data_IF_511507296686
#
_entry.id   IF_511507296686
#
_cell.length_a   1.000
_cell.length_b   1.000
_cell.length_c   1.000
_cell.angle_alpha   90.00
_cell.angle_beta   90.00
_cell.angle_gamma   90.00
#
_symmetry.space_group_name_H-M   'P 1'
#
loop_
_entity.id
_entity.type
_entity.pdbx_description
1 polymer ?
#
# COMPACT_ATOMS: atom_id res chain seq x y z
N UNK A 1 6.50 14.27 3.41
CA UNK A 1 5.08 14.35 3.04
C UNK A 1 3.58 13.82 4.03
N UNK A 2 4.50 13.90 5.44
CA UNK A 2 3.57 13.76 6.51
C UNK A 2 2.91 14.32 7.40
N UNK A 3 2.85 15.80 6.90
CA UNK A 3 2.63 17.28 6.84
C UNK A 3 0.88 17.62 7.16
N UNK A 4 0.55 17.23 6.23
CA UNK A 4 -0.98 17.94 5.76
C UNK A 4 -1.86 16.79 6.39
N UNK A 5 -1.74 16.13 7.26
CA UNK A 5 -2.31 15.14 7.37
C UNK A 5 -3.77 16.17 8.94
N UNK A 6 -2.63 16.58 9.69
CA UNK A 6 -3.49 17.66 10.58
C UNK A 6 -4.47 18.75 10.87
N UNK A 7 -4.96 18.94 10.11
CA UNK A 7 -5.28 19.72 9.97
C UNK A 7 -7.22 19.48 9.79
N UNK A 8 -7.84 18.42 9.55
CA UNK A 8 -9.51 17.77 9.18
C UNK A 8 -10.20 17.03 10.37
N UNK A 9 -9.45 16.68 12.09
CA UNK A 9 -10.20 15.86 12.49
C UNK A 9 -10.01 16.55 13.97
N UNK A 10 -10.41 17.66 13.97
CA UNK A 10 -10.78 18.43 14.96
C UNK A 10 -12.53 18.35 14.87
N UNK A 11 -13.39 18.46 15.62
CA UNK A 11 -14.67 18.01 15.63
C UNK A 11 -15.34 17.30 15.48
N UNK A 12 -15.60 15.88 16.26
CA UNK A 12 -17.21 15.91 16.94
C UNK A 12 -16.81 14.90 17.86
N UNK A 13 -18.14 15.31 18.77
CA UNK A 13 -18.10 14.29 20.06
C UNK A 13 -19.29 13.26 20.29
N UNK A 14 -19.39 12.42 20.80
CA UNK A 14 -20.39 11.02 21.30
C UNK A 14 -21.24 11.23 21.37
N UNK A 15 -22.12 10.44 20.77
CA UNK A 15 -23.88 10.04 21.43
C UNK A 15 -23.64 8.81 21.31
N UNK A 16 -23.37 7.70 22.77
CA UNK A 16 -23.95 6.74 23.09
C UNK A 16 -24.97 6.74 24.12
N UNK A 17 -26.01 6.29 23.76
CA UNK A 17 -27.22 6.15 24.40
C UNK A 17 -27.39 4.91 25.24
N UNK A 18 -27.97 4.83 26.51
CA UNK A 18 -27.43 3.91 27.60
C UNK A 18 -28.90 3.47 27.12
N UNK A 19 -28.96 2.12 27.70
CA UNK A 19 -30.24 1.10 27.88
C UNK A 19 -29.47 0.16 28.96
N UNK A 20 -30.16 0.54 30.37
CA UNK A 20 -29.97 -0.38 31.35
C UNK A 20 -30.93 -1.78 31.04
N UNK A 21 -30.07 -3.34 31.52
CA UNK A 21 -30.91 -4.00 32.31
C UNK A 21 -30.02 -4.89 33.31
N UNK A 22 -30.15 -5.02 34.41
CA UNK A 22 -30.54 -5.60 35.81
C UNK A 22 -31.18 -6.57 35.40
N UNK A 23 -31.16 -8.00 35.95
CA UNK A 23 -31.15 -9.01 36.63
C UNK A 23 -30.53 -10.31 36.87
N UNK A 24 -30.57 -10.85 37.95
CA UNK A 24 -29.96 -12.00 38.93
C UNK A 24 -30.55 -13.18 38.10
N UNK A 25 -29.64 -14.55 38.24
CA UNK A 25 -30.03 -15.49 39.15
C UNK A 25 -28.96 -16.35 38.87
N UNK A 26 -28.76 -17.21 40.27
CA UNK A 26 -27.72 -18.39 40.67
C UNK A 26 -28.09 -19.61 40.03
N UNK A 27 -27.07 -20.33 39.81
CA UNK A 27 -26.95 -21.61 40.47
C UNK A 27 -25.79 -22.63 40.08
N UNK A 28 -25.17 -23.31 40.91
CA UNK A 28 -24.55 -24.62 40.53
C UNK A 28 -23.28 -24.77 39.84
N UNK A 29 -22.41 -25.80 41.14
CA UNK A 29 -21.10 -25.94 40.84
C UNK A 29 -20.86 -27.00 39.99
N UNK A 30 -19.83 -27.80 38.88
CA UNK A 30 -19.42 -28.62 38.78
C UNK A 30 -17.73 -28.52 38.69
N UNK A 31 -17.13 -29.30 39.39
CA UNK A 31 -15.67 -29.46 39.24
C UNK A 31 -15.51 -30.51 38.53
N UNK A 32 -14.12 -30.01 37.12
CA UNK A 32 -13.59 -30.97 36.34
C UNK A 32 -11.62 -30.68 36.34
N UNK A 33 -10.93 -31.06 37.28
CA UNK A 33 -9.70 -30.81 37.14
C UNK A 33 -9.30 -31.45 35.77
N UNK A 34 -9.02 -30.65 35.15
CA UNK A 34 -8.19 -31.10 33.75
C UNK A 34 -7.23 -30.03 33.44
N UNK A 35 -5.80 -30.68 33.67
CA UNK A 35 -4.43 -29.94 33.77
C UNK A 35 -4.32 -29.79 31.91
N UNK A 36 -3.84 -28.60 31.85
CA UNK A 36 -3.34 -28.39 30.44
C UNK A 36 -3.18 -28.86 29.89
N UNK A 37 -2.08 -29.52 28.46
CA UNK A 37 -0.97 -29.76 27.88
C UNK A 37 -0.09 -29.18 28.01
N UNK A 38 1.07 -29.30 28.22
CA UNK A 38 2.10 -28.84 28.33
C UNK A 38 2.78 -28.23 26.77
N UNK A 39 2.46 -26.69 26.59
CA UNK A 39 3.12 -26.03 25.52
C UNK A 39 4.88 -26.93 25.39
N UNK A 40 5.17 -27.86 24.20
CA UNK A 40 6.24 -28.08 23.98
C UNK A 40 7.09 -26.87 23.63
N UNK A 41 8.20 -26.19 24.41
CA UNK A 41 8.92 -25.01 24.27
C UNK A 41 9.48 -25.84 23.08
N UNK A 42 9.96 -25.41 21.71
CA UNK A 42 10.46 -25.70 20.83
C UNK A 42 12.50 -25.62 21.14
N UNK A 43 13.01 -26.21 21.37
CA UNK A 43 14.22 -26.76 21.46
C UNK A 43 14.91 -25.28 21.01
N UNK A 44 15.90 -24.12 21.50
CA UNK A 44 16.47 -23.68 21.31
C UNK A 44 17.59 -23.33 20.08
N UNK A 45 18.09 -24.86 20.09
CA UNK A 45 18.69 -25.19 18.91
C UNK A 45 18.03 -25.37 17.36
N UNK A 46 16.63 -25.58 17.61
CA UNK A 46 16.14 -25.71 16.65
C UNK A 46 15.27 -24.24 15.84
N UNK A 47 14.61 -23.45 16.47
CA UNK A 47 14.42 -22.31 16.94
C UNK A 47 15.59 -21.26 15.85
N UNK A 48 16.57 -21.52 16.09
CA UNK A 48 17.87 -21.21 15.14
C UNK A 48 18.30 -21.75 13.95
N UNK A 49 18.22 -22.77 13.75
CA UNK A 49 17.70 -24.03 12.72
C UNK A 49 16.83 -23.14 11.21
N UNK A 50 15.93 -23.49 12.35
CA UNK A 50 15.09 -22.16 11.22
C UNK A 50 14.68 -21.16 10.94
N UNK A 51 15.21 -20.38 11.80
CA UNK A 51 15.63 -18.94 11.76
C UNK A 51 16.69 -18.92 10.57
N UNK A 52 17.31 -19.64 10.56
CA UNK A 52 18.72 -19.57 9.77
C UNK A 52 17.89 -20.30 7.84
N UNK A 53 17.52 -20.95 7.92
CA UNK A 53 16.60 -21.64 6.92
C UNK A 53 15.68 -20.62 5.97
N UNK A 54 15.23 -19.92 6.69
CA UNK A 54 14.18 -18.59 6.77
C UNK A 54 14.99 -17.48 5.64
N UNK A 55 16.15 -17.23 6.73
CA UNK A 55 17.40 -16.47 6.20
C UNK A 55 17.88 -16.76 4.97
N UNK A 56 17.81 -17.84 4.61
CA UNK A 56 18.81 -18.63 3.44
C UNK A 56 17.58 -18.65 2.20
N UNK A 57 15.94 -18.51 2.58
CA UNK A 57 14.83 -18.49 1.86
C UNK A 57 14.72 -17.09 1.31
N UNK A 58 14.68 -15.96 2.60
CA UNK A 58 15.22 -14.69 2.01
C UNK A 58 15.86 -14.45 0.79
N UNK A 59 17.18 -14.58 1.26
CA UNK A 59 18.41 -14.50 0.41
C UNK A 59 17.67 -14.66 -1.28
N UNK A 60 17.10 -15.91 -1.61
CA UNK A 60 17.19 -16.35 -2.64
C UNK A 60 15.69 -16.16 -3.14
N UNK A 61 14.79 -15.28 -2.58
CA UNK A 61 13.16 -14.90 -2.75
C UNK A 61 13.31 -14.28 -4.39
N UNK A 62 14.03 -13.38 -4.83
CA UNK A 62 13.87 -12.99 -6.07
C UNK A 62 14.35 -13.86 -7.30
N UNK A 63 15.04 -15.16 -7.03
CA UNK A 63 15.95 -15.46 -7.93
C UNK A 63 14.76 -16.36 -8.68
N UNK A 64 13.87 -16.78 -7.69
CA UNK A 64 12.70 -18.14 -8.23
C UNK A 64 11.83 -17.01 -8.47
N UNK A 65 11.52 -15.89 -8.98
CA UNK A 65 9.87 -15.51 -9.13
C UNK A 65 10.27 -14.46 -10.85
N UNK A 66 9.93 -15.34 -11.91
CA UNK A 66 8.79 -14.27 -12.88
C UNK A 66 7.96 -14.01 -12.47
N UNK A 67 6.89 -13.21 -12.74
CA UNK A 67 5.21 -12.55 -12.13
C UNK A 67 4.47 -13.83 -11.61
N UNK A 68 4.25 -13.43 -10.83
CA UNK A 68 2.85 -14.65 -10.32
C UNK A 68 1.78 -14.35 -10.97
N UNK A 69 0.96 -15.51 -11.94
CA UNK A 69 -0.36 -14.87 -12.17
C UNK A 69 -1.56 -14.78 -11.33
N UNK A 70 -2.40 -13.75 -11.39
CA UNK A 70 -3.70 -13.10 -10.58
C UNK A 70 -3.82 -14.62 -9.76
N UNK A 71 -3.85 -15.67 -10.97
CA UNK A 71 -4.90 -16.83 -10.37
C UNK A 71 -4.06 -17.66 -9.36
N UNK A 72 -2.50 -17.76 -9.25
CA UNK A 72 -1.23 -18.16 -8.29
C UNK A 72 -1.64 -17.52 -6.70
N UNK A 73 -0.86 -15.97 -6.85
CA UNK A 73 -1.79 -15.21 -5.96
C UNK A 73 -2.91 -15.19 -4.74
N UNK A 74 -4.19 -15.45 -5.55
CA UNK A 74 -5.21 -15.64 -4.89
C UNK A 74 -5.36 -17.10 -4.08
N UNK A 75 -5.17 -18.10 -5.07
CA UNK A 75 -4.85 -19.40 -4.43
C UNK A 75 -3.85 -19.31 -3.30
N UNK A 76 -3.35 -18.80 -2.93
CA UNK A 76 -2.33 -18.78 -1.72
C UNK A 76 -0.76 -19.47 -2.15
N UNK A 77 -0.87 -20.13 -3.14
CA UNK A 77 0.31 -20.53 -3.76
C UNK A 77 1.94 -19.70 -3.81
N UNK A 78 1.96 -19.01 -2.72
CA UNK A 78 3.24 -18.08 -2.72
C UNK A 78 4.15 -18.12 -1.30
N UNK A 79 5.30 -17.94 -1.79
CA UNK A 79 6.11 -18.20 -0.63
C UNK A 79 6.69 -16.77 0.27
N UNK A 80 5.45 -15.67 -0.13
CA UNK A 80 5.80 -14.40 0.56
C UNK A 80 4.46 -13.76 0.67
N UNK A 81 4.53 -12.87 1.60
CA UNK A 81 3.31 -12.28 2.54
C UNK A 81 2.93 -13.10 3.88
N UNK A 82 4.05 -13.66 4.41
CA UNK A 82 3.51 -14.89 5.35
C UNK A 82 4.19 -14.01 6.56
N UNK A 83 3.57 -14.17 7.95
CA UNK A 83 4.00 -14.06 9.27
C UNK A 83 5.24 -14.68 10.08
N UNK A 84 6.46 -14.39 9.92
CA UNK A 84 7.52 -15.12 10.21
C UNK A 84 7.36 -15.03 11.53
N UNK A 85 7.65 -16.12 12.63
CA UNK A 85 7.77 -16.89 13.73
C UNK A 85 9.39 -16.33 14.57
N UNK A 86 10.11 -16.27 13.44
CA UNK A 86 11.47 -16.83 14.20
C UNK A 86 12.40 -15.28 13.23
N UNK A 87 12.25 -14.90 12.47
CA UNK A 87 12.78 -13.46 12.02
C UNK A 87 12.90 -12.39 13.41
N UNK A 88 13.80 -11.21 13.16
CA UNK A 88 14.26 -10.42 14.28
C UNK A 88 14.74 -9.32 13.49
N UNK A 89 14.64 -8.02 14.01
CA UNK A 89 15.37 -6.81 13.65
C UNK A 89 16.87 -6.83 13.57
N UNK A 90 17.62 -7.91 14.48
CA UNK A 90 18.99 -8.29 14.46
C UNK A 90 19.61 -8.82 12.84
N UNK A 91 18.23 -9.45 12.48
CA UNK A 91 18.94 -10.03 10.91
C UNK A 91 19.13 -9.34 9.95
N UNK A 92 19.26 -8.02 10.17
CA UNK A 92 19.12 -6.98 9.21
C UNK A 92 19.94 -5.57 9.63
N UNK A 93 21.29 -5.67 8.92
CA UNK A 93 21.79 -4.29 8.79
C UNK A 93 20.59 -2.99 8.56
N UNK A 94 20.70 -1.81 9.08
CA UNK A 94 20.35 -0.82 8.78
C UNK A 94 21.08 0.13 8.07
N UNK A 95 20.66 0.43 6.81
CA UNK A 95 21.65 1.02 5.82
C UNK A 95 21.21 2.84 6.71
N UNK A 96 20.15 2.90 5.46
CA UNK A 96 19.76 4.73 5.70
C UNK A 96 17.79 4.38 5.93
N UNK A 97 17.63 5.51 6.22
CA UNK A 97 16.01 6.02 6.00
C UNK A 97 15.90 6.10 4.74
N UNK A 98 14.68 6.03 4.32
CA UNK A 98 14.31 5.76 3.09
C UNK A 98 12.81 6.67 3.07
N UNK A 99 12.04 6.48 4.44
CA UNK A 99 11.26 7.51 4.21
C UNK A 99 10.62 7.54 6.08
N UNK A 100 9.62 8.28 6.27
CA UNK A 100 8.95 8.58 7.62
C UNK A 100 8.12 9.27 7.25
N UNK A 101 6.89 8.09 8.16
CA UNK A 101 5.70 8.78 8.29
C UNK A 101 5.40 8.75 9.87
N UNK A 102 4.06 9.37 10.11
CA UNK A 102 3.42 9.14 11.01
C UNK A 102 3.48 8.31 12.62
N UNK A 103 3.67 7.03 12.23
CA UNK A 103 4.14 6.27 13.74
C UNK A 103 4.77 5.18 13.07
N UNK A 104 5.56 5.36 11.43
CA UNK A 104 6.22 4.41 10.84
C UNK A 104 7.79 4.72 10.20
N UNK A 105 8.55 4.19 10.11
CA UNK A 105 10.40 4.30 9.33
C UNK A 105 10.16 3.43 8.91
N UNK A 106 10.97 3.73 7.24
CA UNK A 106 11.01 2.54 6.05
C UNK A 106 12.70 2.79 6.27
N UNK A 107 13.35 1.57 6.41
CA UNK A 107 15.01 1.67 6.42
C UNK A 107 15.08 1.03 4.96
N UNK A 108 16.13 1.26 4.52
CA UNK A 108 16.81 0.31 3.49
C UNK A 108 17.96 -0.42 4.89
N UNK A 109 17.75 -1.96 4.00
CA UNK A 109 17.96 -2.82 5.33
C UNK A 109 18.65 -3.86 4.06
N UNK A 110 19.71 -4.95 4.59
CA UNK A 110 20.54 -5.65 4.65
C UNK A 110 20.75 -7.10 4.83
N UNK A 111 20.50 -7.78 4.64
CA UNK A 111 20.27 -9.24 5.40
C UNK A 111 21.36 -9.70 5.73
N UNK A 112 21.65 -9.88 6.94
CA UNK A 112 23.08 -10.25 7.51
C UNK A 112 23.27 -11.93 7.50
N UNK A 113 23.44 -12.26 6.67
CA UNK A 113 23.78 -13.73 5.62
C UNK A 113 25.48 -14.10 5.00
N UNK A 114 25.72 -14.55 6.10
CA UNK A 114 27.46 -14.56 5.72
C UNK A 114 27.82 -15.77 4.87
N UNK A 115 27.04 -16.36 4.18
CA UNK A 115 27.10 -17.23 3.21
C UNK A 115 26.71 -16.34 1.71
N UNK A 116 26.37 -15.90 1.75
CA UNK A 116 25.85 -14.77 0.56
C UNK A 116 26.97 -13.63 0.22
N UNK A 117 27.32 -13.27 -0.92
CA UNK A 117 28.52 -12.59 -1.40
C UNK A 117 27.83 -10.93 -2.15
N UNK A 118 26.45 -11.03 -2.45
CA UNK A 118 26.20 -10.02 -2.74
C UNK A 118 24.64 -9.86 -2.39
N UNK A 119 25.23 -9.26 -0.70
CA UNK A 119 24.06 -8.95 0.14
C UNK A 119 22.72 -8.51 0.00
N UNK A 120 21.96 -8.67 -0.21
CA UNK A 120 20.47 -8.63 -0.97
C UNK A 120 19.95 -7.30 -0.06
N UNK A 121 19.14 -6.12 -0.49
CA UNK A 121 18.66 -5.14 -0.17
C UNK A 121 17.23 -5.17 0.01
N UNK A 122 16.65 -4.73 1.08
CA UNK A 122 15.02 -4.57 1.08
C UNK A 122 14.54 -3.42 1.99
N UNK A 123 13.07 -3.22 2.36
CA UNK A 123 13.04 -1.75 2.85
C UNK A 123 12.15 -2.33 3.80
N UNK A 124 12.57 -2.01 5.01
CA UNK A 124 11.89 -3.10 6.37
C UNK A 124 11.47 -1.39 6.95
N UNK A 125 9.50 -1.78 6.69
CA UNK A 125 9.08 -0.65 7.39
C UNK A 125 8.85 -1.24 8.98
N UNK A 126 9.24 0.03 10.01
CA UNK A 126 9.42 -0.24 11.28
C UNK A 126 8.03 0.81 12.03
N UNK A 127 7.08 -0.04 12.70
CA UNK A 127 6.41 0.47 13.52
C UNK A 127 5.94 0.61 15.15
N UNK A 128 5.74 1.49 15.44
CA UNK A 128 6.03 2.04 17.27
C UNK A 128 4.71 1.54 17.28
N UNK A 129 4.64 -0.51 18.42
CA UNK A 129 3.62 -0.22 19.01
C UNK A 129 2.94 0.94 19.61
N UNK A 130 3.52 1.45 20.56
CA UNK A 130 3.31 2.38 21.56
C UNK A 130 2.39 3.91 20.72
N UNK A 131 2.78 4.48 19.61
CA UNK A 131 2.97 5.19 18.65
C UNK A 131 1.57 4.70 17.60
N UNK A 132 1.41 3.54 17.42
CA UNK A 132 0.17 2.79 16.76
C UNK A 132 -1.02 2.84 17.71
N UNK A 133 -1.22 2.46 18.68
CA UNK A 133 -1.71 2.31 19.73
C UNK A 133 -2.31 3.79 20.35
N UNK A 134 -1.54 4.60 20.91
CA UNK A 134 -1.85 6.37 21.11
C UNK A 134 -2.70 6.81 20.03
N UNK A 135 -1.90 6.98 18.42
CA UNK A 135 -2.90 7.24 17.77
C UNK A 135 -3.96 6.42 16.82
N UNK A 136 -4.44 5.84 17.74
CA UNK A 136 -5.64 4.57 17.39
C UNK A 136 -5.46 3.53 16.25
N UNK A 137 -4.53 3.60 15.37
CA UNK A 137 -4.09 3.07 13.87
C UNK A 137 -4.18 1.61 14.12
N UNK A 138 -4.16 1.15 15.06
CA UNK A 138 -4.08 -0.95 15.21
C UNK A 138 -4.69 -1.22 14.33
N UNK A 139 -6.43 -0.63 14.14
CA UNK A 139 -6.95 -1.75 12.71
C UNK A 139 -6.37 -1.48 11.71
N UNK A 140 -5.93 0.12 11.45
CA UNK A 140 -5.58 0.77 10.09
C UNK A 140 -3.71 -0.42 9.54
N UNK A 141 -3.10 -0.55 10.92
CA UNK A 141 -1.57 -1.27 10.57
C UNK A 141 -2.09 -2.63 10.04
N UNK A 142 -2.87 -3.47 11.25
CA UNK A 142 -3.59 -4.84 10.38
C UNK A 142 -4.06 -5.07 9.59
N UNK A 143 -4.59 -4.13 8.94
CA UNK A 143 -5.53 -3.99 7.45
C UNK A 143 -4.64 -3.76 6.52
N UNK A 144 -3.83 -3.32 6.87
CA UNK A 144 -2.67 -2.94 5.65
C UNK A 144 -1.65 -4.34 5.19
N UNK A 145 -1.19 -4.67 6.43
CA UNK A 145 -0.56 -5.61 6.44
C UNK A 145 -1.07 -7.16 5.74
N UNK A 146 -2.58 -6.98 6.31
CA UNK A 146 -3.43 -8.26 5.52
C UNK A 146 -3.19 -8.02 4.22
N UNK A 147 -3.77 -6.28 3.93
CA UNK A 147 -3.63 -6.21 1.95
C UNK A 147 -2.20 -6.70 1.55
N UNK A 148 -1.79 -6.23 2.16
CA UNK A 148 -0.12 -6.44 1.66
C UNK A 148 0.70 -8.31 1.77
N UNK A 149 -0.24 -8.86 2.47
CA UNK A 149 0.12 -10.38 2.32
C UNK A 149 -0.84 -10.73 1.59
N UNK A 150 -2.07 -10.28 1.24
CA UNK A 150 -3.10 -10.74 -0.34
C UNK A 150 -2.51 -10.44 -1.10
N UNK A 151 -2.19 -9.22 -1.54
CA UNK A 151 -1.85 -8.72 -2.94
C UNK A 151 -0.03 -9.64 -3.34
N UNK A 152 1.08 -9.56 -2.43
CA UNK A 152 1.95 -9.42 -2.58
C UNK A 152 2.21 -11.06 -3.95
N UNK A 153 3.31 -10.88 -4.21
CA UNK A 153 4.01 -11.62 -5.91
C UNK A 153 3.15 -10.78 -6.78
N UNK A 154 2.35 -9.49 -6.76
CA UNK A 154 2.14 -8.96 -8.18
C UNK A 154 3.13 -7.91 -8.93
N UNK A 155 3.41 -8.67 -10.08
CA UNK A 155 4.38 -7.08 -10.59
C UNK A 155 4.67 -5.72 -10.29
N UNK A 156 3.42 -5.30 -10.43
CA UNK A 156 3.42 -3.75 -10.21
C UNK A 156 3.07 -2.89 -8.44
N UNK A 157 2.91 -4.49 -7.73
CA UNK A 157 2.73 -3.45 -6.03
C UNK A 157 3.95 -4.51 -5.82
N UNK A 158 3.94 -3.68 -4.29
CA UNK A 158 5.12 -3.65 -3.42
C UNK A 158 4.84 -4.88 -3.10
N UNK A 159 6.01 -5.96 -2.84
CA UNK A 159 5.69 -7.35 -2.33
C UNK A 159 6.07 -7.14 -0.61
N UNK A 160 4.92 -7.45 -0.06
CA UNK A 160 5.83 -7.69 1.49
C UNK A 160 6.14 -9.38 1.57
N UNK A 161 7.65 -9.41 1.95
CA UNK A 161 7.80 -10.74 2.17
C UNK A 161 7.63 -11.43 3.13
N UNK A 162 8.10 -10.74 4.16
CA UNK A 162 7.30 -11.15 5.71
C UNK A 162 7.10 -10.15 6.50
N UNK A 163 6.09 -10.74 7.26
CA UNK A 163 6.03 -9.53 8.61
C UNK A 163 6.23 -10.15 9.93
N UNK A 164 6.96 -9.57 10.93
CA UNK A 164 7.72 -9.89 11.77
C UNK A 164 7.39 -8.72 13.49
N UNK A 165 7.39 -9.12 14.51
CA UNK A 165 6.75 -8.20 15.57
C UNK A 165 8.33 -8.39 16.66
N UNK A 166 8.68 -7.51 17.38
CA UNK A 166 9.10 -7.84 18.53
C UNK A 166 8.83 -7.18 19.91
N UNK A 167 9.12 -7.10 21.24
CA UNK A 167 8.50 -6.53 22.14
C UNK A 167 8.18 -4.89 21.99
N UNK A 168 8.65 -4.13 20.98
CA UNK A 168 8.37 -2.39 20.96
C UNK A 168 7.57 -2.37 19.68
N UNK A 169 8.21 -3.27 18.51
CA UNK A 169 7.71 -2.80 17.19
C UNK A 169 7.33 -3.84 16.49
N UNK A 170 6.28 -3.51 15.33
CA UNK A 170 6.10 -4.11 14.25
C UNK A 170 6.86 -4.00 13.27
N UNK A 171 6.70 -4.93 12.07
CA UNK A 171 8.11 -5.07 11.24
C UNK A 171 7.02 -5.69 10.18
N UNK A 172 7.60 -5.29 8.60
CA UNK A 172 7.09 -5.30 7.26
C UNK A 172 8.85 -5.09 6.28
N UNK A 173 8.39 -6.51 6.17
CA UNK A 173 9.97 -6.46 5.45
C UNK A 173 9.15 -6.91 3.54
N UNK A 174 9.60 -5.57 3.23
CA UNK A 174 9.25 -4.99 1.67
C UNK A 174 10.66 -5.38 0.69
N UNK A 175 10.28 -5.33 -0.41
CA UNK A 175 10.66 -5.26 -1.85
C UNK A 175 11.29 -3.75 -1.59
N UNK A 176 12.94 -3.50 -2.43
CA UNK A 176 13.19 -2.41 -2.12
C UNK A 176 13.37 -1.87 -3.78
N UNK A 177 12.69 -0.69 -4.12
CA UNK A 177 12.32 -0.27 -5.02
C UNK A 177 13.37 1.21 -5.89
N UNK A 178 14.49 0.99 -5.98
CA UNK A 178 15.87 1.50 -5.71
C UNK A 178 15.63 3.20 -7.02
N UNK A 179 14.69 3.12 -7.89
CA UNK A 179 13.98 4.64 -8.56
C UNK A 179 13.45 5.56 -8.01
N UNK A 180 12.82 5.93 -6.37
CA UNK A 180 12.59 6.63 -5.98
C UNK A 180 10.88 6.83 -6.43
N UNK A 181 10.49 8.07 -6.17
CA UNK A 181 8.81 8.12 -6.82
C UNK A 181 8.39 8.83 -7.86
N UNK A 182 7.81 8.19 -8.40
CA UNK A 182 7.31 8.49 -10.06
C UNK A 182 7.23 10.40 -9.83
N UNK A 183 6.92 10.90 -8.82
CA UNK A 183 6.71 12.35 -8.67
C UNK A 183 7.76 13.06 -8.84
N UNK A 184 8.88 12.41 -8.49
CA UNK A 184 9.80 13.62 -8.70
C UNK A 184 10.56 13.42 -10.07
N UNK A 185 10.36 12.04 -10.91
CA UNK A 185 10.74 12.76 -11.92
C UNK A 185 9.68 13.09 -13.24
N UNK A 186 8.26 13.37 -12.67
CA UNK A 186 7.14 14.09 -13.52
C UNK A 186 7.42 15.44 -13.11
N UNK A 187 7.64 15.93 -12.11
CA UNK A 187 8.25 17.01 -11.53
C UNK A 187 9.33 17.67 -12.45
N UNK A 188 10.46 17.01 -12.18
CA UNK A 188 11.44 17.44 -13.20
C UNK A 188 11.09 17.18 -14.71
N UNK A 189 10.70 16.43 -15.17
CA UNK A 189 9.85 16.21 -16.47
C UNK A 189 9.26 17.69 -17.27
N UNK A 190 8.04 18.15 -15.81
CA UNK A 190 7.16 19.47 -15.50
C UNK A 190 5.87 18.09 -16.18
N UNK A 191 5.84 17.82 -17.23
CA UNK A 191 5.10 16.29 -17.74
C UNK A 191 5.57 15.43 -18.79
N UNK A 192 4.97 14.37 -18.69
CA UNK A 192 5.18 12.80 -19.39
C UNK A 192 4.83 13.18 -21.13
N UNK A 193 5.43 12.88 -21.97
CA UNK A 193 4.72 12.41 -22.89
C UNK A 193 3.70 11.37 -22.77
N UNK A 194 3.59 11.53 -24.32
CA UNK A 194 2.22 10.48 -24.13
C UNK A 194 2.44 8.98 -23.95
N UNK A 195 3.57 8.47 -24.71
CA UNK A 195 3.72 7.30 -24.94
C UNK A 195 4.22 6.66 -23.13
N UNK A 196 5.05 7.48 -22.71
CA UNK A 196 5.56 7.78 -21.44
C UNK A 196 3.80 7.58 -20.41
N UNK A 197 2.93 8.23 -20.19
CA UNK A 197 1.97 8.26 -19.45
C UNK A 197 1.32 7.38 -19.87
N UNK A 198 1.16 6.45 -21.23
CA UNK A 198 0.38 5.40 -21.76
C UNK A 198 0.64 4.00 -21.14
N UNK A 199 2.31 4.16 -20.75
CA UNK A 199 3.20 2.82 -20.00
C UNK A 199 2.88 2.48 -18.48
N UNK A 200 2.80 3.73 -18.29
CA UNK A 200 2.84 3.78 -16.77
C UNK A 200 1.39 3.23 -16.49
N UNK A 201 0.07 4.39 -17.13
CA UNK A 201 -0.97 4.21 -16.84
C UNK A 201 -1.31 2.50 -17.36
N UNK A 202 -1.31 1.83 -18.26
CA UNK A 202 -1.66 0.42 -18.06
C UNK A 202 -1.47 0.06 -17.54
N UNK A 203 0.08 -0.03 -16.57
CA UNK A 203 0.78 -0.87 -15.70
C UNK A 203 -0.51 -0.34 -14.27
N UNK A 204 -0.45 0.88 -13.78
CA UNK A 204 -1.70 0.83 -12.98
C UNK A 204 -3.23 0.12 -13.09
N UNK A 205 -3.81 0.50 -14.23
CA UNK A 205 -5.02 -0.58 -14.73
C UNK A 205 -4.76 -1.79 -14.35
N UNK A 206 -3.42 -2.69 -14.81
CA UNK A 206 -3.51 -3.74 -14.29
C UNK A 206 -3.16 -3.76 -12.70
N UNK A 207 -2.62 -2.93 -12.04
CA UNK A 207 -2.62 -3.39 -10.16
C UNK A 207 -4.17 -3.17 -10.18
N UNK A 208 -5.17 -2.15 -10.71
CA UNK A 208 -6.42 -2.08 -10.67
C UNK A 208 -7.36 -2.70 -10.62
N UNK A 209 -7.02 -3.40 -11.85
CA UNK A 209 -7.77 -5.04 -12.30
C UNK A 209 -7.62 -5.86 -10.91
N UNK A 210 -6.51 -5.98 -10.45
CA UNK A 210 -6.14 -6.93 -9.70
C UNK A 210 -6.92 -6.93 -8.76
N UNK A 211 -6.48 -5.39 -8.18
CA UNK A 211 -7.37 -4.76 -6.76
C UNK A 211 -8.20 -5.21 -6.28
N UNK A 212 -9.04 -5.06 -7.34
CA UNK A 212 -10.87 -4.76 -7.92
C UNK A 212 -11.57 -5.82 -7.93
N UNK A 213 -11.16 -6.58 -9.21
CA UNK A 213 -11.73 -7.84 -9.75
C UNK A 213 -10.98 -9.03 -9.09
N UNK A 214 -9.87 -9.22 -8.09
CA UNK A 214 -9.61 -10.46 -7.78
C UNK A 214 -9.70 -10.15 -6.08
N UNK A 215 -9.18 -9.70 -5.32
CA UNK A 215 -8.91 -8.84 -4.18
C UNK A 215 -9.86 -8.56 -3.12
N UNK A 216 -10.85 -7.60 -3.94
CA UNK A 216 -12.29 -6.88 -3.36
C UNK A 216 -11.44 -5.86 -2.78
N UNK A 217 -11.12 -5.42 -3.26
CA UNK A 217 -9.94 -4.39 -2.33
C UNK A 217 -9.86 -2.95 -3.21
N UNK A 218 -10.23 -1.79 -2.46
CA UNK A 218 -9.99 -0.26 -2.76
C UNK A 218 -8.54 0.12 -1.90
N UNK A 219 -8.54 0.83 -3.03
CA UNK A 219 -6.46 1.28 -2.82
C UNK A 219 -6.78 2.87 -2.05
N UNK A 220 -7.74 3.64 -2.48
CA UNK A 220 -7.60 5.15 -2.11
C UNK A 220 -6.92 6.17 -1.79
N UNK A 221 -5.90 5.97 -2.24
CA UNK A 221 -4.36 7.04 -2.03
C UNK A 221 -4.03 7.17 -3.43
N UNK A 222 -4.73 6.71 -4.69
CA UNK A 222 -3.39 7.00 -5.76
C UNK A 222 -3.35 8.13 -5.86
N UNK A 223 -2.21 8.36 -6.08
CA UNK A 223 -1.33 9.68 -6.69
C UNK A 223 0.38 9.53 -6.87
N UNK A 224 0.97 10.21 -7.60
CA UNK A 224 2.15 9.81 -8.16
C UNK A 224 3.41 9.69 -6.79
N UNK A 225 3.40 9.91 -5.60
CA UNK A 225 3.91 10.10 -4.22
C UNK A 225 4.11 8.26 -3.49
N UNK A 226 3.07 7.27 -3.77
CA UNK A 226 2.61 6.25 -3.70
C UNK A 226 3.17 5.69 -4.94
N UNK A 227 3.71 6.22 -6.05
CA UNK A 227 4.23 5.13 -7.13
C UNK A 227 5.81 4.82 -7.23
N UNK A 228 6.65 4.18 -7.24
CA UNK A 228 7.93 3.89 -7.00
C UNK A 228 7.88 3.17 -8.37
N UNK A 229 9.37 3.62 -8.99
CA UNK A 229 10.25 3.21 -9.84
C UNK A 229 11.14 2.19 -9.67
N UNK A 230 11.17 0.97 -10.13
CA UNK A 230 12.08 -0.29 -9.87
C UNK A 230 13.53 0.15 -10.81
N UNK A 231 14.31 -0.54 -10.28
CA UNK A 231 15.77 -0.85 -11.05
C UNK A 231 15.25 -0.97 -12.96
N UNK A 232 14.17 -1.40 -13.34
CA UNK A 232 13.99 -1.70 -14.92
C UNK A 232 13.05 -0.91 -15.59
N UNK A 233 12.83 -0.08 -14.32
CA UNK A 233 11.60 1.19 -14.90
C UNK A 233 10.34 0.77 -14.74
N UNK A 234 9.84 0.15 -14.41
CA UNK A 234 8.60 -0.90 -14.32
C UNK A 234 7.73 0.38 -12.80
N UNK A 235 6.78 0.22 -12.63
CA UNK A 235 5.82 1.29 -12.09
C UNK A 235 5.41 -0.23 -10.31
N UNK A 236 5.93 0.21 -9.11
CA UNK A 236 5.75 -0.25 -8.11
C UNK A 236 4.73 0.57 -7.15
N UNK A 237 3.36 -0.02 -7.31
CA UNK A 237 2.25 0.97 -6.00
C UNK A 237 2.94 0.06 -4.71
N UNK A 238 3.16 1.41 -3.76
CA UNK A 238 3.51 1.56 -2.37
C UNK A 238 1.78 2.20 -1.29
N UNK A 239 2.66 1.56 -0.14
CA UNK A 239 1.60 2.43 1.06
C UNK A 239 0.26 1.91 0.90
N UNK A 240 -0.57 0.84 1.70
CA UNK A 240 -1.29 -0.02 1.66
C UNK A 240 -2.32 1.20 2.98
N UNK A 241 -1.79 2.10 3.59
CA UNK A 241 -2.66 2.53 4.90
C UNK A 241 -4.45 2.75 4.62
N UNK A 242 -4.15 3.33 3.65
CA UNK A 242 -5.97 3.79 3.17
C UNK A 242 -6.41 2.64 2.15
N UNK A 243 -5.72 1.24 1.92
CA UNK A 243 -6.69 0.68 1.49
C UNK A 243 -7.45 -0.17 1.89
N UNK A 244 -8.45 -1.03 1.52
CA UNK A 244 -9.45 -1.39 2.49
C UNK A 244 -10.51 -2.48 1.21
N UNK A 245 -11.01 -3.79 1.85
CA UNK A 245 -11.53 -4.79 1.36
C UNK A 245 -12.87 -4.37 1.76
N UNK A 246 -13.57 -3.78 0.71
CA UNK A 246 -14.70 -3.38 0.06
C UNK A 246 -15.45 -4.40 -0.53
N UNK A 247 -15.24 -5.60 -0.51
CA UNK A 247 -15.87 -6.46 -1.80
C UNK A 247 -17.13 -5.70 -2.27
N UNK A 248 -18.57 -6.32 -1.83
CA UNK A 248 -19.81 -5.66 -2.17
C UNK A 248 -20.62 -4.50 -1.48
N UNK A 249 -19.67 -4.09 -0.40
CA UNK A 249 -20.06 -2.98 1.14
C UNK A 249 -19.55 -1.62 0.32
N UNK A 250 -20.10 -0.50 1.14
CA UNK A 250 -19.49 0.28 0.96
C UNK A 250 -18.55 0.82 2.25
N UNK A 251 -18.08 1.58 2.09
CA UNK A 251 -17.32 2.06 3.37
C UNK A 251 -17.70 3.99 3.07
N UNK A 252 -17.35 4.63 4.17
CA UNK A 252 -17.96 5.87 4.13
C UNK A 252 -16.74 7.05 4.64
N UNK A 253 -15.53 5.83 5.14
CA UNK A 253 -14.25 7.12 5.64
C UNK A 253 -13.61 8.09 4.69
N UNK A 254 -13.84 9.25 5.49
CA UNK A 254 -13.21 10.58 4.27
C UNK A 254 -11.54 10.14 4.17
N UNK A 255 -10.80 9.53 3.42
CA UNK A 255 -9.42 9.50 3.44
C UNK A 255 -8.79 9.63 1.80
N UNK A 256 -7.71 10.02 1.34
CA UNK A 256 -6.93 10.46 0.08
C UNK A 256 -6.58 11.39 0.39
N UNK A 257 -6.00 11.81 -0.55
CA UNK A 257 -5.46 13.38 -0.93
C UNK A 257 -5.96 14.11 -1.69
N UNK A 258 -6.58 15.22 -1.52
CA UNK A 258 -7.56 16.32 -1.68
C UNK A 258 -7.46 16.37 -3.63
N UNK A 259 -6.96 16.77 -4.09
CA UNK A 259 -6.99 16.65 -5.25
C UNK A 259 -7.26 15.32 -6.52
N UNK A 260 -7.02 14.14 -5.71
CA UNK A 260 -7.35 12.82 -6.26
C UNK A 260 -8.72 12.00 -5.56
N UNK A 261 -9.75 12.91 -4.26
CA UNK A 261 -11.08 12.85 -4.08
C UNK A 261 -12.01 12.62 -4.88
N UNK A 262 -12.89 11.42 -5.28
CA UNK A 262 -14.08 11.34 -6.11
C UNK A 262 -15.10 11.72 -5.16
N UNK A 263 -15.60 12.43 -6.34
CA UNK A 263 -17.12 13.49 -5.69
C UNK A 263 -18.08 12.64 -4.68
N UNK A 264 -17.79 11.15 -4.81
CA UNK A 264 -19.05 10.53 -3.74
C UNK A 264 -18.07 10.48 -2.58
N UNK A 265 -16.80 10.39 -2.34
CA UNK A 265 -16.26 10.47 -0.83
C UNK A 265 -16.57 11.70 -0.37
N UNK A 266 -16.38 13.00 -1.16
CA UNK A 266 -16.34 14.39 -0.26
C UNK A 266 -17.82 14.37 -0.10
N UNK A 267 -19.06 14.04 -0.72
CA UNK A 267 -20.09 14.10 -0.82
C UNK A 267 -20.97 13.19 0.62
N UNK A 268 -19.60 12.20 1.11
CA UNK A 268 -19.72 10.93 1.80
C UNK A 268 -21.40 10.34 1.46
N UNK A 269 -21.13 10.04 0.48
CA UNK A 269 -22.42 9.28 0.17
C UNK A 269 -22.12 7.59 0.29
N UNK A 270 -21.21 6.98 0.59
CA UNK A 270 -20.98 5.65 0.56
C UNK A 270 -20.43 5.72 -1.03
N UNK A 271 -18.78 4.88 -0.48
CA UNK A 271 -18.19 4.57 -2.08
C UNK A 271 -17.40 2.94 -1.57
N UNK A 272 -16.57 2.43 -2.67
CA UNK A 272 -16.19 1.34 -3.26
C UNK A 272 -15.36 1.32 -3.91
N UNK A 273 -14.49 0.38 -5.01
CA UNK A 273 -13.55 0.55 -5.87
C UNK A 273 -13.84 1.74 -7.24
N UNK A 274 -14.94 2.40 -7.22
CA UNK A 274 -14.95 2.87 -8.38
C UNK A 274 -13.98 4.33 -7.83
N UNK A 275 -13.77 4.69 -7.12
CA UNK A 275 -13.06 5.94 -6.32
C UNK A 275 -11.58 5.85 -6.80
N UNK A 276 -10.99 4.63 -7.39
CA UNK A 276 -9.85 4.85 -7.45
C UNK A 276 -9.99 5.01 -9.13
N UNK A 277 -10.58 3.94 -10.09
CA UNK A 277 -11.02 4.72 -11.43
C UNK A 277 -11.11 6.38 -11.54
N UNK A 278 -11.68 7.30 -10.34
CA UNK A 278 -11.31 8.28 -10.73
C UNK A 278 -10.15 8.95 -10.15
N UNK A 279 -9.32 8.77 -9.51
CA UNK A 279 -8.04 8.92 -8.99
C UNK A 279 -7.27 8.50 -10.45
N UNK A 280 -7.35 7.78 -11.02
CA UNK A 280 -6.54 6.88 -11.97
C UNK A 280 -6.92 8.12 -12.89
N UNK A 281 -7.99 8.76 -13.40
CA UNK A 281 -8.29 9.78 -14.86
C UNK A 281 -7.43 10.95 -14.18
N UNK A 282 -7.32 11.32 -12.70
CA UNK A 282 -6.78 12.65 -12.13
C UNK A 282 -5.18 11.97 -12.27
N UNK A 283 -4.65 11.05 -12.03
CA UNK A 283 -3.37 10.04 -12.43
C UNK A 283 -3.03 10.77 -13.94
N UNK A 284 -3.30 9.61 -14.77
CA UNK A 284 -3.35 10.06 -16.00
C UNK A 284 -3.02 11.50 -16.46
N UNK A 285 -4.22 12.53 -16.58
CA UNK A 285 -4.12 14.16 -16.50
C UNK A 285 -2.90 14.13 -15.94
N UNK A 286 -2.57 14.14 -14.73
CA UNK A 286 -1.47 14.49 -13.76
C UNK A 286 -0.36 14.28 -14.86
N UNK A 287 0.31 12.96 -15.42
CA UNK A 287 1.39 12.69 -16.19
C UNK A 287 1.02 13.62 -17.31
N UNK A 288 -0.19 13.86 -17.95
CA UNK A 288 -0.02 14.82 -19.48
C UNK A 288 0.36 15.84 -19.48
N UNK A 289 -0.01 16.34 -18.40
CA UNK A 289 -0.11 18.04 -17.99
C UNK A 289 0.77 18.66 -17.28
N UNK A 290 1.09 17.99 -16.19
CA UNK A 290 2.24 18.26 -15.13
C UNK A 290 1.47 18.25 -13.78
N UNK A 291 0.23 18.73 -13.80
CA UNK A 291 -0.54 18.75 -12.40
C UNK A 291 -2.02 18.37 -12.48
N UNK A 292 -2.84 18.33 -11.16
CA UNK A 292 -3.90 17.81 -11.07
C UNK A 292 -5.16 18.94 -12.43
N UNK A 293 -5.84 18.18 -12.26
CA UNK A 293 -6.85 19.03 -13.03
C UNK A 293 -7.64 19.87 -12.26
N UNK A 294 -7.88 19.57 -10.89
CA UNK A 294 -8.82 20.21 -10.12
C UNK A 294 -7.59 20.94 -8.70
N UNK A 295 -7.14 22.16 -8.87
CA UNK A 295 -6.60 22.53 -7.88
C UNK A 295 -6.78 23.93 -7.21
N UNK A 296 -6.53 24.14 -6.31
CA UNK A 296 -6.79 25.31 -5.25
C UNK A 296 -5.96 25.41 -3.82
N UNK A 297 -5.18 26.93 -3.36
CA UNK A 297 -4.83 26.95 -2.25
C UNK A 297 -5.54 26.70 -0.94
N UNK A 298 -6.87 26.96 -1.55
CA UNK A 298 -8.11 25.92 -0.07
C UNK A 298 -8.99 24.75 -0.76
N UNK A 299 -8.46 23.92 -0.01
CA UNK A 299 -9.27 22.59 0.03
C UNK A 299 -10.19 22.52 -0.46
N UNK A 300 -11.19 23.21 0.18
CA UNK A 300 -12.83 23.96 0.12
C UNK A 300 -12.91 23.83 -1.59
N UNK A 301 -12.50 24.62 -2.33
CA UNK A 301 -12.70 25.05 -3.33
C UNK A 301 -12.04 24.21 -4.69
N UNK A 302 -11.44 23.09 -4.05
CA UNK A 302 -10.90 21.72 -5.07
C UNK A 302 -12.28 20.92 -4.84
N UNK A 303 -12.41 20.67 -3.76
CA UNK A 303 -13.88 19.86 -3.65
C UNK A 303 -15.01 20.73 -4.34
N UNK A 304 -14.98 22.00 -4.36
CA UNK A 304 -16.46 22.41 -5.27
C UNK A 304 -16.11 22.46 -6.68
N UNK A 305 -14.86 22.58 -7.35
CA UNK A 305 -14.03 22.04 -8.31
C UNK A 305 -14.57 20.42 -8.47
N UNK A 306 -14.35 19.50 -7.49
CA UNK A 306 -14.91 17.93 -8.28
C UNK A 306 -15.97 17.80 -8.18
N UNK A 307 -16.63 18.28 -7.16
CA UNK A 307 -18.41 18.20 -7.51
C UNK A 307 -19.33 18.73 -8.46
N UNK A 308 -18.64 19.96 -8.71
CA UNK A 308 -18.74 19.99 -10.53
C UNK A 308 -18.73 19.43 -11.76
N UNK A 309 -17.16 18.76 -11.22
CA UNK A 309 -17.29 17.70 -12.33
C UNK A 309 -16.04 18.06 -13.77
N UNK A 310 -16.10 19.79 -13.89
CA UNK A 310 -15.66 19.88 -14.68
C UNK A 310 -14.53 20.17 -15.66
N UNK A 311 -13.64 18.80 -15.67
CA UNK A 311 -12.36 19.18 -16.24
C UNK A 311 -12.12 19.65 -17.13
N UNK A 312 -10.73 20.81 -17.46
CA UNK A 312 -10.29 21.68 -18.61
C UNK A 312 -9.47 20.93 -19.04
N UNK A 313 -9.37 20.58 -20.22
CA UNK A 313 -8.56 20.36 -21.04
C UNK A 313 -7.74 21.14 -21.99
N UNK A 314 -6.23 20.84 -22.36
CA UNK A 314 -5.44 22.00 -23.19
C UNK A 314 -5.23 21.25 -24.19
N UNK A 315 -5.42 22.12 -25.43
CA UNK A 315 -5.91 21.76 -27.14
C UNK A 315 -4.77 21.20 -27.65
N UNK A 316 -3.65 21.00 -26.87
CA UNK A 316 -2.39 19.82 -26.68
C UNK A 316 -2.64 18.01 -26.97
N UNK A 317 -3.72 18.40 -25.82
CA UNK A 317 -4.16 16.52 -25.59
C UNK A 317 -4.87 15.93 -26.47
N UNK A 318 -4.54 15.07 -26.95
CA UNK A 318 -4.83 13.83 -27.84
C UNK A 318 -6.68 13.75 -27.26
N UNK A 319 -7.54 13.53 -28.36
CA UNK A 319 -8.84 12.89 -28.62
C UNK A 319 -9.11 12.11 -27.62
N UNK A 320 -8.14 11.11 -27.96
CA UNK A 320 -8.28 9.37 -27.15
C UNK A 320 -8.16 9.96 -25.43
N UNK A 321 -7.07 10.51 -25.34
CA UNK A 321 -6.91 10.98 -23.76
C UNK A 321 -7.95 11.54 -23.44
N UNK A 322 -8.38 12.41 -23.97
CA UNK A 322 -9.53 13.25 -23.49
C UNK A 322 -10.75 12.54 -22.94
N UNK A 323 -11.20 11.43 -24.07
CA UNK A 323 -11.99 10.57 -23.72
C UNK A 323 -12.07 9.53 -23.15
N UNK A 324 -11.17 9.14 -22.87
CA UNK A 324 -10.22 8.56 -21.39
C UNK A 324 -11.14 8.74 -19.84
N UNK A 325 -9.94 9.98 -20.27
CA UNK A 325 -10.20 11.24 -18.32
C UNK A 325 -11.36 11.55 -18.54
N UNK A 326 -11.86 12.06 -19.53
CA UNK A 326 -13.66 12.20 -19.27
C UNK A 326 -14.28 10.77 -18.53
N UNK A 327 -14.35 9.62 -19.18
CA UNK A 327 -15.22 8.44 -18.96
C UNK A 327 -14.37 8.18 -17.32
N UNK A 328 -13.44 8.06 -17.02
CA UNK A 328 -13.14 7.89 -15.63
C UNK A 328 -12.93 9.05 -14.59
N UNK A 329 -13.03 10.13 -15.07
CA UNK A 329 -13.39 11.20 -14.14
C UNK A 329 -15.32 12.11 -14.45
N UNK A 330 -16.09 10.63 -14.58
CA UNK A 330 -17.50 11.02 -14.66
C UNK A 330 -18.03 10.82 -13.05
N UNK A 331 -18.94 12.04 -13.12
CA UNK A 331 -19.26 12.22 -11.13
C UNK A 331 -20.02 11.02 -10.83
N UNK A 332 -21.22 10.67 -12.00
CA UNK A 332 -21.88 9.78 -11.89
C UNK A 332 -21.11 8.27 -11.37
N UNK A 333 -21.20 7.49 -10.53
CA UNK A 333 -20.00 6.31 -10.51
C UNK A 333 -20.91 4.85 -11.25
N UNK A 334 -22.45 5.48 -11.69
CA UNK A 334 -22.99 3.91 -12.65
C UNK A 334 -22.50 4.24 -14.00
N UNK A 335 -21.98 5.52 -14.08
CA UNK A 335 -21.51 5.59 -15.75
C UNK A 335 -20.00 5.82 -15.86
N UNK A 336 -19.49 5.41 -14.66
CA UNK A 336 -18.07 5.94 -14.74
C UNK A 336 -17.27 4.31 -15.50
N UNK A 337 -16.47 4.89 -16.14
CA UNK A 337 -15.45 4.08 -16.83
C UNK A 337 -14.64 2.82 -15.58
N UNK A 338 -14.31 1.93 -16.26
CA UNK A 338 -13.78 1.26 -14.83
C UNK A 338 -14.58 0.65 -13.79
N UNK A 339 -16.32 1.44 -13.57
CA UNK A 339 -17.13 0.56 -12.82
C UNK A 339 -18.72 0.04 -13.28
N UNK A 340 -18.46 0.54 -15.07
CA UNK A 340 -19.59 -0.32 -15.77
C UNK A 340 -19.11 -1.49 -16.18
N UNK A 341 -20.52 -2.34 -16.90
CA UNK A 341 -20.61 -3.55 -17.51
C UNK A 341 -18.98 -3.36 -18.18
N UNK A 342 -18.33 -4.21 -17.74
CA UNK A 342 -17.06 -4.89 -18.33
C UNK A 342 -15.59 -4.48 -17.48
N UNK A 343 -16.06 -3.77 -16.64
CA UNK A 343 -15.00 -3.35 -15.63
C UNK A 343 -13.52 -2.91 -15.84
N UNK A 344 -12.85 -3.51 -15.27
CA UNK A 344 -11.13 -3.22 -15.95
C UNK A 344 -11.24 -3.27 -17.30
N UNK A 345 -11.74 -4.35 -18.01
CA UNK A 345 -11.48 -4.62 -19.76
C UNK A 345 -11.83 -3.89 -20.20
N UNK A 346 -13.21 -3.28 -20.30
CA UNK A 346 -13.77 -1.64 -20.52
C UNK A 346 -12.70 -0.61 -20.97
N UNK A 347 -11.58 -0.42 -19.64
CA UNK A 347 -10.61 0.48 -19.93
C UNK A 347 -9.27 0.63 -20.21
N UNK A 348 -8.88 -1.26 -20.26
CA UNK A 348 -8.18 -1.71 -21.67
C UNK A 348 -8.35 -1.59 -23.20
N UNK A 349 -9.74 -2.03 -23.10
CA UNK A 349 -10.40 -1.58 -24.72
C UNK A 349 -10.53 -0.10 -25.16
N UNK A 350 -9.73 0.94 -24.06
CA UNK A 350 -10.03 2.32 -24.92
C UNK A 350 -9.09 2.23 -25.79
N UNK A 351 -9.64 3.15 -27.04
CA UNK A 351 -8.92 3.29 -28.04
C UNK A 351 -7.36 4.21 -27.60
N UNK A 352 -7.17 4.81 -26.91
CA UNK A 352 -6.07 5.26 -25.57
C UNK A 352 -4.95 4.12 -25.45
N UNK A 353 -5.84 2.98 -25.52
CA UNK A 353 -4.92 1.76 -25.35
C UNK A 353 -4.39 0.59 -26.03
N UNK A 354 -4.54 1.14 -27.81
CA UNK A 354 -4.74 -0.08 -29.28
C UNK A 354 -3.30 -0.56 -28.70
N UNK A 355 -2.23 0.28 -28.47
CA UNK A 355 -1.12 -0.21 -29.28
C UNK A 355 -0.37 -1.41 -27.93
N UNK A 356 -1.23 -1.26 -26.66
CA UNK A 356 -0.81 -1.81 -25.03
C UNK A 356 -0.69 -3.37 -25.45
N UNK A 357 0.59 -3.96 -25.51
CA UNK A 357 0.58 -5.39 -25.37
C UNK A 357 0.23 -6.32 -23.29
N UNK A 358 -1.04 -6.13 -23.15
CA UNK A 358 -1.12 -6.52 -21.51
C UNK A 358 -0.45 -7.43 -21.25
N UNK A 359 -0.53 -8.68 -22.11
CA UNK A 359 0.51 -9.78 -21.26
C UNK A 359 2.02 -9.71 -21.88
N UNK A 360 2.40 -9.21 -22.40
CA UNK A 360 3.57 -8.53 -22.54
C UNK A 360 4.14 -7.89 -21.56
N UNK A 361 3.26 -6.66 -21.29
CA UNK A 361 3.32 -6.04 -20.09
C UNK A 361 3.15 -6.56 -18.88
N UNK A 362 2.47 -7.12 -18.52
CA UNK A 362 2.10 -7.88 -17.00
C UNK A 362 3.02 -8.74 -16.79
N UNK A 363 3.56 -10.10 -18.32
CA UNK A 363 5.24 -10.45 -17.97
C UNK A 363 6.51 -9.67 -18.05
N UNK A 364 6.41 -8.87 -18.35
CA UNK A 364 7.71 -8.03 -17.89
C UNK A 364 8.55 -8.30 -19.05
N UNK A 365 7.97 -8.09 -20.36
CA UNK A 365 8.73 -7.96 -21.60
C UNK A 365 8.97 -7.30 -22.21
N UNK A 366 9.03 -6.13 -21.72
CA UNK A 366 9.16 -4.69 -22.44
C UNK A 366 9.86 -3.57 -20.99
N UNK A 367 10.75 -2.88 -21.55
CA UNK A 367 11.46 -2.39 -20.38
C UNK A 367 10.64 -0.99 -20.36
N UNK A 368 10.76 -0.46 -18.72
CA UNK A 368 10.03 1.02 -18.52
C UNK A 368 10.37 1.70 -19.20
N UNK A 369 10.17 2.94 -19.26
CA UNK A 369 9.94 4.24 -20.56
C UNK A 369 11.08 5.20 -19.41
N UNK A 370 10.99 5.06 -18.34
CA UNK A 370 12.33 5.85 -17.61
C UNK A 370 12.99 4.62 -16.56
N UNK A 371 14.26 4.31 -17.19
CA UNK A 371 15.45 3.42 -16.42
C UNK A 371 16.12 4.19 -15.41
N UNK A 372 15.87 4.32 -14.51
CA UNK A 372 16.73 5.14 -13.11
C UNK A 372 18.53 4.89 -13.34
N UNK A 373 19.22 5.61 -12.92
CA UNK A 373 20.88 5.77 -12.95
C UNK A 373 21.49 5.32 -11.91
N UNK A 374 21.78 3.98 -12.06
CA UNK A 374 22.05 3.60 -10.07
C UNK A 374 23.10 3.15 -10.44
N UNK A 375 24.03 3.02 -9.13
CA UNK A 375 25.31 2.53 -8.94
C UNK A 375 25.43 1.50 -8.20
N UNK A 376 24.47 0.69 -7.79
CA UNK A 376 24.23 -0.49 -7.33
C UNK A 376 23.04 -0.79 -6.63
N UNK A 377 22.77 -1.92 -6.10
CA UNK A 377 21.64 -2.48 -5.77
C UNK A 377 20.72 -1.97 -4.26
N UNK A 378 21.90 -0.99 -3.43
CA UNK A 378 22.03 0.01 -2.59
C UNK A 378 21.86 1.27 -2.77
N UNK A 379 21.78 1.47 -4.24
CA UNK A 379 21.89 2.91 -4.16
C UNK A 379 20.92 3.87 -3.91
N UNK A 380 20.76 4.49 -3.21
CA UNK A 380 19.45 5.64 -1.96
C UNK A 380 19.84 7.21 -2.69
N UNK A 381 20.10 7.55 -3.70
CA UNK A 381 20.32 8.87 -4.27
C UNK A 381 18.97 9.28 -4.95
N UNK A 382 18.11 8.64 -5.45
CA UNK A 382 16.34 9.21 -5.09
C UNK A 382 15.66 9.23 -4.16
N UNK A 383 16.22 9.00 -3.24
CA UNK A 383 15.63 9.24 -1.65
C UNK A 383 16.25 10.62 -1.02
N UNK A 384 15.34 11.54 -0.82
CA UNK A 384 15.70 12.20 0.89
C UNK A 384 16.83 11.95 1.97
N UNK A 385 17.51 12.78 2.51
CA UNK A 385 17.62 12.66 3.90
C UNK A 385 17.01 12.78 4.83
N UNK A 386 16.89 12.32 6.13
CA UNK A 386 16.07 12.47 7.35
C UNK A 386 16.72 12.46 8.15
N UNK A 387 16.38 12.98 9.35
CA UNK A 387 16.66 12.95 10.61
C UNK A 387 16.70 11.73 11.34
N UNK A 388 17.81 11.41 12.48
CA UNK A 388 18.11 10.30 13.06
C UNK A 388 16.78 9.89 14.06
N UNK A 389 16.31 9.05 14.93
CA UNK A 389 15.37 8.89 15.55
C UNK A 389 15.57 9.47 16.88
N UNK A 390 14.67 10.01 17.76
CA UNK A 390 14.71 10.27 18.38
C UNK A 390 15.34 9.12 19.59
N UNK A 391 16.19 9.66 20.50
CA UNK A 391 16.53 8.60 21.36
C UNK A 391 15.78 8.74 22.93
N UNK A 392 14.91 9.48 23.15
CA UNK A 392 14.07 9.61 24.00
C UNK A 392 12.78 9.21 23.77
N UNK A 393 12.47 7.98 24.29
CA UNK A 393 11.03 7.19 23.31
C UNK A 393 10.47 6.66 24.86
N UNK A 394 9.09 6.94 24.70
CA UNK A 394 8.40 5.96 25.63
C UNK A 394 8.28 4.43 25.60
N UNK A 395 8.64 3.83 26.34
CA UNK A 395 8.49 2.42 26.42
C UNK A 395 7.03 1.40 26.07
N UNK A 396 6.95 0.37 25.57
CA UNK A 396 5.70 -0.36 25.30
C UNK A 396 5.34 -0.98 26.99
N UNK A 397 4.85 -1.07 27.70
CA UNK A 397 4.45 -1.19 28.96
C UNK A 397 3.89 -2.42 28.93
N UNK A 398 4.08 -3.80 30.21
CA UNK A 398 3.42 -4.05 30.69
C UNK A 398 1.69 -4.64 30.53
N UNK A 399 1.25 -3.03 30.82
CA UNK A 399 -0.36 -3.03 30.57
C UNK A 399 -0.63 -3.05 29.20
N UNK A 400 0.23 -2.24 28.32
CA UNK A 400 -0.06 -2.51 26.95
C UNK A 400 0.31 -3.68 26.63
N UNK A 401 1.49 -4.63 27.01
CA UNK A 401 1.12 -5.70 26.55
C UNK A 401 0.12 -6.78 26.48
N UNK A 402 -0.34 -6.64 27.94
CA UNK A 402 -1.67 -7.49 28.12
C UNK A 402 -2.84 -7.26 27.27
N UNK A 403 -3.27 -5.93 26.58
CA UNK A 403 -4.34 -5.33 26.38
C UNK A 403 -4.05 -5.69 24.45
N UNK A 404 -3.04 -4.95 24.06
CA UNK A 404 -2.64 -5.71 23.06
C UNK A 404 -1.83 -6.23 21.86
N UNK A 405 -1.51 -6.89 22.82
CA UNK A 405 -0.59 -8.29 21.79
C UNK A 405 -1.29 -9.16 21.49
N UNK A 406 -2.94 -9.54 21.11
CA UNK A 406 -3.59 -10.40 20.94
C UNK A 406 -3.60 -9.73 19.32
N UNK A 407 -3.85 -8.43 19.10
CA UNK A 407 -4.20 -7.71 18.01
C UNK A 407 -2.94 -7.69 16.85
N UNK A 408 -1.81 -8.14 17.51
CA UNK A 408 -0.35 -7.89 16.81
C UNK A 408 -0.13 -9.45 16.97
N UNK A 409 -0.56 -10.60 17.22
CA UNK A 409 -0.60 -12.07 16.82
C UNK A 409 0.04 -12.43 15.51
N UNK A 410 -0.56 -11.59 14.38
CA UNK A 410 -0.53 -11.77 13.14
C UNK A 410 0.21 -11.23 12.30
N UNK A 411 1.56 -10.05 13.03
CA UNK A 411 2.63 -9.66 12.59
C UNK A 411 3.45 -11.27 13.20
#
# INVERSE_FOLDING_TARGET
>A
MAAAVHKLQGVFHAHHSHSNKERDDSSSKSNNNHTPPHHERLDSTMVDRVRDDEKHALAQWEDHQGPLTPGQIESGQKTVGHSSQTLRQEDFELIKTLGTGTFARVWLVRLQDEREKDQKVFALKVLRKVDVIRLKQVEHVRNERNVLAAVAGHPFITTMVASFQDHDSLYMLLDYCPGGEVFSYLRRARRFNESTSQFYAAEIVLILEFLHEKEGVAYRDLKPENILIDAEGHLKLVDFGFAKKVENRETYTLCGTPEYLAPEVIRNTGHGTAVDWWAFGILVYEFLVGQPPFWDQNPMKIYEQIVEGRVRFPSAMSPDARDLISGLCTVDTSKRLGNIKGGAGAVKSHAWFKNIDWDALYNRKMNGPIVPHLRGPADTRNFDEYEPEPTDREPYSEDMKKTWDELFKDF
#
